data_IF_535946425069
#
_entry.id   IF_535946425069
#
_cell.length_a   1.000
_cell.length_b   1.000
_cell.length_c   1.000
_cell.angle_alpha   90.00
_cell.angle_beta   90.00
_cell.angle_gamma   90.00
#
_symmetry.space_group_name_H-M   'P 1'
#
loop_
_entity.id
_entity.type
_entity.pdbx_description
1 polymer ?
#
# COMPACT_ATOMS: atom_id res chain seq x y z
N UNK A 1 -7.08 -28.75 21.06
CA UNK A 1 -8.67 -27.69 21.57
C UNK A 1 -8.75 -27.13 22.30
N UNK A 2 -8.54 -25.66 23.23
CA UNK A 2 -9.62 -25.41 23.30
C UNK A 2 -10.45 -23.83 22.52
N UNK A 3 -11.76 -24.19 22.54
CA UNK A 3 -12.81 -23.37 21.78
C UNK A 3 -12.55 -22.08 22.43
N UNK A 4 -12.25 -20.93 21.89
CA UNK A 4 -12.79 -20.00 22.31
C UNK A 4 -13.75 -19.45 21.66
N UNK A 5 -15.03 -19.46 22.28
CA UNK A 5 -16.39 -18.87 22.46
C UNK A 5 -16.12 -17.36 23.42
N UNK A 6 -16.12 -16.37 22.19
CA UNK A 6 -16.57 -15.11 23.07
C UNK A 6 -17.95 -14.95 22.65
N UNK A 7 -18.48 -14.14 24.21
CA UNK A 7 -19.77 -14.14 24.23
C UNK A 7 -20.53 -13.61 23.10
N UNK A 8 -21.28 -13.05 22.24
CA UNK A 8 -21.91 -12.54 21.58
C UNK A 8 -23.16 -12.08 22.23
N UNK A 9 -23.00 -10.52 22.60
CA UNK A 9 -23.94 -9.58 23.50
C UNK A 9 -25.11 -8.69 22.90
N UNK A 10 -26.11 -8.98 22.66
CA UNK A 10 -27.48 -8.70 21.97
C UNK A 10 -28.39 -7.25 21.84
N UNK A 11 -27.16 -6.68 22.86
CA UNK A 11 -27.99 -5.36 23.23
C UNK A 11 -27.35 -4.24 22.83
N UNK A 12 -27.93 -3.41 21.79
CA UNK A 12 -27.88 -2.30 21.12
C UNK A 12 -27.41 -0.49 21.85
N UNK A 13 -25.78 -1.12 22.48
CA UNK A 13 -25.05 0.58 22.87
C UNK A 13 -24.14 0.49 22.23
N UNK A 14 -23.54 2.24 21.54
CA UNK A 14 -21.91 1.99 21.08
C UNK A 14 -21.30 1.45 21.83
N UNK A 15 -19.96 1.05 21.79
CA UNK A 15 -19.32 -0.15 22.37
C UNK A 15 -18.33 1.23 22.68
N UNK A 16 -18.23 1.06 24.32
CA UNK A 16 -17.33 1.98 25.27
C UNK A 16 -16.33 2.36 24.71
N UNK A 17 -15.75 3.62 24.83
CA UNK A 17 -13.92 3.69 24.33
C UNK A 17 -13.17 2.38 24.89
N UNK A 18 -12.43 2.11 23.74
CA UNK A 18 -11.95 0.56 24.11
C UNK A 18 -12.49 -1.41 24.08
N UNK A 19 -14.03 -0.95 23.58
CA UNK A 19 -14.51 -2.41 23.47
C UNK A 19 -14.09 -2.60 22.17
N UNK A 20 -13.25 -4.06 21.95
CA UNK A 20 -13.71 -4.24 20.55
C UNK A 20 -14.56 -4.67 19.63
N UNK A 21 -15.20 -3.95 18.55
CA UNK A 21 -16.54 -4.34 17.51
C UNK A 21 -15.91 -5.33 16.81
N UNK A 22 -16.48 -7.14 16.97
CA UNK A 22 -15.96 -7.91 16.15
C UNK A 22 -16.35 -7.15 14.63
N UNK A 23 -15.95 -6.43 14.09
CA UNK A 23 -16.28 -5.89 12.26
C UNK A 23 -15.96 -7.46 11.91
N UNK A 24 -16.81 -7.80 10.76
CA UNK A 24 -17.24 -8.97 10.07
C UNK A 24 -15.62 -9.33 9.48
N UNK A 25 -15.43 -10.22 8.42
CA UNK A 25 -13.88 -9.94 8.03
C UNK A 25 -13.57 -8.98 6.90
N UNK A 26 -13.19 -7.82 7.59
CA UNK A 26 -12.54 -6.87 7.29
C UNK A 26 -10.89 -6.67 6.81
N UNK A 27 -10.34 -6.45 5.28
CA UNK A 27 -9.07 -6.25 5.74
C UNK A 27 -8.79 -5.19 5.32
N UNK A 28 -8.00 -4.11 5.84
CA UNK A 28 -7.32 -2.60 5.77
C UNK A 28 -6.70 -2.84 4.43
N UNK A 29 -6.54 -1.92 3.79
CA UNK A 29 -5.81 -1.90 2.36
C UNK A 29 -4.97 -0.54 2.21
N UNK A 30 -3.82 -0.35 2.05
CA UNK A 30 -3.05 0.98 2.50
C UNK A 30 -2.51 1.47 1.03
N UNK A 31 -2.84 2.58 0.73
CA UNK A 31 -2.14 2.91 -0.43
C UNK A 31 -0.92 3.00 -1.13
N UNK A 32 -0.06 2.99 -1.82
CA UNK A 32 1.07 3.85 -2.32
C UNK A 32 0.99 4.32 -3.19
N UNK A 33 2.21 5.03 -3.86
CA UNK A 33 2.89 5.62 -4.01
C UNK A 33 1.90 6.41 -5.38
N UNK A 34 1.27 7.48 -6.33
CA UNK A 34 0.46 7.86 -6.78
C UNK A 34 -0.79 8.62 -6.77
N UNK A 35 -0.83 8.40 -5.09
CA UNK A 35 -2.25 8.27 -4.08
C UNK A 35 -1.96 9.46 -3.60
N UNK A 36 -0.79 10.51 -3.62
CA UNK A 36 -0.63 11.59 -2.75
C UNK A 36 -1.65 12.58 -3.65
N UNK A 37 -1.77 13.37 -2.84
CA UNK A 37 -2.59 14.86 -3.32
C UNK A 37 -2.37 16.03 -2.09
N UNK A 38 -1.85 17.51 -2.43
CA UNK A 38 -1.60 18.70 -1.56
C UNK A 38 -3.49 18.69 -0.62
N UNK A 39 -3.51 19.38 0.14
CA UNK A 39 -4.42 19.22 1.34
C UNK A 39 -5.12 17.88 1.78
N UNK A 40 -4.35 16.46 1.74
CA UNK A 40 -4.47 15.65 2.25
C UNK A 40 -4.45 15.42 3.50
N UNK A 41 -5.42 15.05 4.11
CA UNK A 41 -5.22 14.14 5.79
C UNK A 41 -5.73 15.73 6.46
N UNK A 42 -5.89 16.98 6.07
CA UNK A 42 -5.63 18.33 7.04
C UNK A 42 -6.58 18.29 7.22
N UNK A 43 -8.13 18.03 6.89
CA UNK A 43 -9.25 18.05 7.25
C UNK A 43 -9.19 16.85 8.67
N UNK A 44 -8.99 15.80 8.47
CA UNK A 44 -9.03 15.01 9.34
C UNK A 44 -8.38 15.38 10.84
N UNK A 45 -6.99 16.02 10.48
CA UNK A 45 -6.17 16.26 11.23
C UNK A 45 -7.00 17.60 12.50
N UNK A 46 -7.19 18.49 11.67
CA UNK A 46 -8.53 19.42 12.08
C UNK A 46 -9.13 19.07 12.72
N UNK A 47 -9.57 17.92 12.75
CA UNK A 47 -11.34 17.23 12.69
C UNK A 47 -10.56 16.13 14.16
N UNK A 48 -9.87 15.04 14.22
CA UNK A 48 -9.55 14.20 14.82
C UNK A 48 -8.39 14.52 15.98
N UNK A 49 -8.13 14.80 17.07
CA UNK A 49 -6.75 14.34 17.84
C UNK A 49 -5.76 14.08 17.25
N UNK A 50 -5.91 12.83 17.16
CA UNK A 50 -5.29 11.23 17.37
C UNK A 50 -4.57 11.38 15.78
N UNK A 51 -5.16 11.81 14.52
CA UNK A 51 -4.91 12.09 13.38
C UNK A 51 -3.93 13.66 13.29
N UNK A 52 -4.05 14.19 13.98
CA UNK A 52 -3.28 15.71 14.26
C UNK A 52 -1.78 15.06 15.03
N UNK A 53 -1.95 14.19 16.08
CA UNK A 53 -0.65 13.47 16.84
C UNK A 53 -0.04 13.11 15.84
N UNK A 54 -0.69 11.96 15.18
CA UNK A 54 0.38 11.55 14.01
C UNK A 54 0.95 12.44 12.87
N UNK A 55 0.36 13.37 12.29
CA UNK A 55 1.35 13.99 11.73
C UNK A 55 2.69 14.71 12.33
N UNK A 56 2.53 15.39 13.45
CA UNK A 56 3.21 15.80 14.50
C UNK A 56 4.41 14.76 14.59
N UNK A 57 3.96 13.38 15.12
CA UNK A 57 4.91 12.35 15.11
C UNK A 57 5.97 12.30 14.26
N UNK A 58 4.97 12.19 12.79
CA UNK A 58 5.86 12.43 11.82
C UNK A 58 7.24 13.43 11.56
N UNK A 59 6.76 14.53 12.00
CA UNK A 59 7.31 15.73 11.52
C UNK A 59 8.12 15.76 12.73
N UNK A 60 8.20 15.43 13.92
CA UNK A 60 8.85 15.16 14.93
C UNK A 60 10.31 14.29 14.43
N UNK A 61 9.76 12.96 13.98
CA UNK A 61 10.62 11.83 13.28
C UNK A 61 11.51 12.36 12.28
N UNK A 62 11.34 12.95 11.50
CA UNK A 62 11.75 13.56 10.19
C UNK A 62 12.84 14.65 10.78
N UNK A 63 12.16 15.33 11.18
CA UNK A 63 13.23 16.93 11.71
C UNK A 63 12.61 17.45 10.75
N UNK A 64 11.55 17.81 10.20
CA UNK A 64 11.10 18.92 9.34
C UNK A 64 9.38 18.75 9.44
N UNK A 65 8.92 19.97 8.90
CA UNK A 65 7.19 19.68 9.10
C UNK A 65 6.70 19.04 7.19
N UNK A 66 6.82 17.98 7.29
CA UNK A 66 5.93 16.87 6.30
C UNK A 66 4.59 17.17 6.47
N UNK A 67 3.86 18.02 7.47
CA UNK A 67 2.63 18.26 7.42
C UNK A 67 2.37 19.18 6.60
N UNK A 68 3.30 20.28 6.82
CA UNK A 68 2.89 21.52 5.69
C UNK A 68 3.28 20.63 4.50
N UNK A 69 4.01 20.08 3.85
CA UNK A 69 4.25 19.95 2.54
C UNK A 69 2.77 18.88 2.18
N UNK A 70 2.12 17.96 3.06
CA UNK A 70 0.97 17.19 2.78
C UNK A 70 -0.39 18.56 3.01
N UNK A 71 -0.14 19.47 3.50
CA UNK A 71 -1.63 20.17 3.20
C UNK A 71 -1.11 21.20 2.50
N UNK A 72 -0.35 21.70 2.33
CA UNK A 72 0.15 23.16 1.45
C UNK A 72 1.10 23.22 0.45
N UNK A 73 1.44 22.31 -0.11
CA UNK A 73 2.56 21.59 -1.17
C UNK A 73 4.02 22.77 -0.72
N UNK A 74 4.19 22.66 -2.21
CA UNK A 74 4.23 22.58 -3.26
C UNK A 74 4.08 21.32 -4.02
N UNK A 75 3.03 21.08 -5.08
CA UNK A 75 3.13 19.45 -5.39
C UNK A 75 4.25 18.87 -5.69
N UNK A 76 5.44 20.11 -6.26
CA UNK A 76 6.86 19.56 -7.13
C UNK A 76 7.52 18.73 -5.97
N UNK A 77 7.05 18.99 -4.72
CA UNK A 77 8.40 18.53 -3.80
C UNK A 77 6.94 17.69 -3.09
N UNK A 78 5.74 17.64 -3.23
CA UNK A 78 5.16 16.21 -2.58
C UNK A 78 5.27 14.97 -3.51
N UNK A 79 5.49 15.39 -4.79
CA UNK A 79 6.13 14.31 -5.56
C UNK A 79 7.28 13.66 -5.51
N UNK A 80 8.03 14.10 -5.00
CA UNK A 80 9.58 13.47 -4.68
C UNK A 80 9.77 12.45 -3.90
N UNK A 81 9.91 11.20 -4.54
CA UNK A 81 9.62 9.81 -3.67
C UNK A 81 10.30 10.00 -2.66
N UNK A 82 11.18 10.65 -2.06
CA UNK A 82 11.50 10.47 -0.54
C UNK A 82 10.77 11.02 0.38
N UNK A 83 9.72 12.08 -0.46
CA UNK A 83 8.82 12.70 0.48
C UNK A 83 7.45 12.51 0.29
N UNK A 84 6.85 11.59 -0.95
CA UNK A 84 5.55 10.97 -1.14
C UNK A 84 5.71 9.85 -0.11
N UNK A 85 6.38 9.17 -0.37
CA UNK A 85 6.60 7.68 0.71
C UNK A 85 6.21 8.15 2.04
N UNK A 86 7.20 9.02 2.81
CA UNK A 86 6.14 9.27 4.70
C UNK A 86 5.16 10.14 4.38
N UNK A 87 4.66 10.94 3.21
CA UNK A 87 3.35 11.68 3.29
C UNK A 87 2.48 10.31 3.48
N UNK A 88 2.02 9.41 2.33
CA UNK A 88 1.31 8.41 2.18
C UNK A 88 1.11 7.64 3.70
N UNK A 89 2.32 7.18 4.21
CA UNK A 89 2.42 6.63 5.03
C UNK A 89 1.92 6.96 6.47
N UNK A 90 2.63 8.53 6.89
CA UNK A 90 1.96 9.29 7.90
C UNK A 90 -0.29 9.82 7.37
N UNK A 91 -0.37 9.95 6.47
CA UNK A 91 -1.68 9.84 5.99
C UNK A 91 -2.42 8.63 6.29
N UNK A 92 -2.22 7.09 5.90
CA UNK A 92 -2.59 6.40 6.26
C UNK A 92 -2.65 5.99 7.84
N UNK A 93 -1.69 6.03 7.84
CA UNK A 93 -1.27 5.65 9.70
C UNK A 93 -2.23 6.70 10.33
N UNK A 94 -2.82 7.89 10.26
CA UNK A 94 -3.89 8.87 10.66
C UNK A 94 -4.79 8.62 10.45
N UNK A 95 -5.31 8.12 9.29
CA UNK A 95 -6.86 7.46 9.13
C UNK A 95 -7.06 6.11 9.85
N UNK A 96 -5.92 4.96 9.73
CA UNK A 96 -6.27 3.55 10.92
C UNK A 96 -6.50 4.17 11.96
N UNK A 97 -5.47 5.28 12.40
CA UNK A 97 -5.98 5.58 14.08
C UNK A 97 -7.19 5.96 14.27
N UNK A 98 -7.62 6.72 13.49
CA UNK A 98 -9.25 7.33 13.84
C UNK A 98 -10.28 6.11 13.51
N UNK A 99 -9.96 5.46 12.37
CA UNK A 99 -10.82 4.19 12.85
C UNK A 99 -10.77 3.17 14.13
N UNK A 100 -9.86 3.48 14.26
CA UNK A 100 -9.29 2.27 15.14
C UNK A 100 -9.96 3.21 17.10
N UNK A 101 -10.30 3.97 16.91
CA UNK A 101 -10.82 4.95 17.62
C UNK A 101 -12.04 4.71 17.81
N UNK A 102 -12.58 4.75 16.72
CA UNK A 102 -13.65 4.06 16.56
C UNK A 102 -14.48 3.01 16.87
N UNK A 103 -13.76 1.91 16.50
CA UNK A 103 -13.82 0.71 17.38
C UNK A 103 -13.66 -0.79 15.87
N UNK A 104 -13.21 0.64 14.57
CA UNK A 104 -13.30 -0.49 13.19
C UNK A 104 -11.88 -0.84 13.25
N UNK A 105 -11.83 -2.08 13.47
CA UNK A 105 -10.40 -2.57 13.41
C UNK A 105 -10.20 -3.68 12.10
N UNK A 106 -8.88 -4.22 11.49
CA UNK A 106 -8.95 -5.11 10.25
C UNK A 106 -8.93 -6.41 11.28
N UNK A 107 -8.74 -7.43 10.34
CA UNK A 107 -8.65 -9.20 10.53
C UNK A 107 -7.28 -9.30 9.60
N UNK A 108 -7.60 -8.79 8.86
CA UNK A 108 -5.95 -8.80 7.76
C UNK A 108 -5.75 -7.51 7.39
N UNK A 109 -4.41 -6.90 7.28
CA UNK A 109 -3.80 -6.19 6.50
C UNK A 109 -3.28 -6.08 5.37
N UNK A 110 -3.49 -5.01 4.01
CA UNK A 110 -2.09 -5.34 2.69
C UNK A 110 -1.75 -3.86 2.64
N UNK A 111 -0.83 -4.17 1.32
CA UNK A 111 -0.47 -2.72 1.67
C UNK A 111 0.38 -2.71 0.03
N UNK A 112 -0.03 -1.57 -0.70
CA UNK A 112 0.56 -1.65 -2.14
C UNK A 112 1.80 -1.26 -2.31
N UNK A 113 3.03 -1.53 -2.30
CA UNK A 113 4.46 -1.08 -2.49
C UNK A 113 4.46 -0.61 -1.18
N UNK A 114 4.86 0.98 -1.04
CA UNK A 114 4.66 1.90 0.08
C UNK A 114 3.72 1.29 0.78
N UNK A 115 2.67 1.26 1.21
CA UNK A 115 1.64 0.75 1.39
C UNK A 115 1.68 -0.36 2.32
N UNK A 116 2.64 -1.45 2.20
CA UNK A 116 2.89 -2.31 2.67
C UNK A 116 3.48 -2.13 4.50
N UNK A 117 4.79 -1.32 4.11
CA UNK A 117 4.67 -0.52 5.32
C UNK A 117 3.95 0.22 6.40
N UNK A 118 2.46 0.47 5.65
CA UNK A 118 1.40 1.28 6.32
C UNK A 118 0.84 -0.04 7.38
N UNK A 119 0.70 -0.78 6.29
CA UNK A 119 0.01 -2.21 6.78
C UNK A 119 0.70 -2.91 8.09
N UNK A 120 2.06 -2.82 8.13
CA UNK A 120 3.19 -3.20 9.19
C UNK A 120 3.01 -2.55 10.02
N UNK A 121 2.49 -1.26 10.47
CA UNK A 121 2.42 0.40 11.38
C UNK A 121 1.15 -0.66 11.95
N UNK A 122 0.22 -0.74 10.94
CA UNK A 122 -0.98 -0.83 11.84
C UNK A 122 -1.20 -1.76 12.54
N UNK A 123 -0.52 -3.42 11.75
CA UNK A 123 -0.54 -4.31 12.42
C UNK A 123 0.47 -4.36 13.81
N UNK A 124 1.27 -3.65 14.40
CA UNK A 124 2.04 -3.54 15.21
C UNK A 124 3.28 -4.09 15.04
N UNK A 125 3.60 -4.12 14.01
CA UNK A 125 4.58 -4.77 13.27
C UNK A 125 6.27 -3.84 13.57
N UNK A 126 6.22 -2.53 12.74
CA UNK A 126 6.69 -1.78 13.05
C UNK A 126 6.42 -0.48 13.64
N UNK A 127 7.10 -0.05 14.02
CA UNK A 127 6.77 1.80 15.55
C UNK A 127 6.50 2.62 14.07
N UNK A 128 5.71 3.77 14.01
CA UNK A 128 5.64 4.69 13.11
C UNK A 128 6.47 4.82 13.00
N UNK A 129 6.86 5.92 14.01
CA UNK A 129 8.61 7.18 14.09
C UNK A 129 9.45 6.03 13.16
N UNK A 130 9.88 4.71 12.98
CA UNK A 130 10.95 4.30 12.60
C UNK A 130 10.69 3.61 11.06
N UNK A 131 8.80 3.13 10.63
CA UNK A 131 8.95 3.59 9.30
C UNK A 131 8.84 4.72 8.94
N UNK A 132 8.26 5.78 9.51
CA UNK A 132 8.28 6.65 8.35
C UNK A 132 9.75 7.31 8.01
N UNK A 133 10.66 7.05 9.07
CA UNK A 133 12.34 7.41 8.72
C UNK A 133 12.79 6.19 7.50
N UNK A 134 12.32 5.17 7.81
CA UNK A 134 12.54 4.11 6.70
C UNK A 134 12.16 4.42 5.33
N UNK A 135 10.79 4.51 5.37
CA UNK A 135 10.13 4.90 4.05
C UNK A 135 10.41 6.25 3.09
N UNK A 136 11.05 7.28 4.03
CA UNK A 136 11.95 7.90 3.68
C UNK A 136 12.99 7.74 2.90
N UNK A 137 13.72 7.11 3.84
CA UNK A 137 15.13 6.50 3.12
C UNK A 137 14.89 5.54 1.67
N UNK A 138 13.85 4.80 1.97
CA UNK A 138 13.66 3.82 1.06
C UNK A 138 13.10 4.46 -0.65
N UNK A 139 12.52 5.82 -0.54
CA UNK A 139 12.14 6.65 -1.28
C UNK A 139 13.49 7.10 -2.33
N UNK A 140 14.20 7.65 -1.36
CA UNK A 140 15.75 8.18 -1.60
C UNK A 140 16.46 7.20 -2.57
N UNK A 141 16.31 5.90 -1.69
CA UNK A 141 17.85 4.44 -2.15
C UNK A 141 16.62 4.55 -3.69
N UNK A 142 15.82 4.20 -3.51
CA UNK A 142 15.00 3.60 -4.82
C UNK A 142 15.27 4.87 -6.39
N UNK A 143 15.19 6.16 -5.48
CA UNK A 143 15.83 7.09 -6.89
C UNK A 143 16.92 7.03 -7.19
N UNK A 144 17.62 6.75 -6.37
CA UNK A 144 19.74 7.10 -6.60
C UNK A 144 19.62 5.41 -7.37
N UNK A 145 18.72 4.66 -7.14
CA UNK A 145 19.52 3.35 -7.54
C UNK A 145 19.30 3.55 -9.70
N UNK A 146 19.10 4.28 -9.90
CA UNK A 146 19.03 4.12 -11.53
C UNK A 146 18.95 5.17 -11.74
N UNK A 147 20.22 6.26 -12.86
CA UNK A 147 20.25 7.37 -13.08
C UNK A 147 18.52 8.06 -13.84
N UNK A 148 18.55 9.14 -13.71
CA UNK A 148 16.83 9.44 -14.31
C UNK A 148 17.40 9.82 -15.97
N UNK A 149 16.31 8.70 -16.43
CA UNK A 149 16.27 8.77 -17.99
C UNK A 149 16.32 7.11 -18.19
N UNK A 150 17.25 6.72 -17.56
CA UNK A 150 18.04 5.16 -17.60
C UNK A 150 16.94 4.09 -17.39
N UNK A 151 16.05 4.56 -16.56
CA UNK A 151 14.88 3.74 -15.71
C UNK A 151 13.29 3.76 -16.16
N UNK A 152 12.57 2.98 -16.93
CA UNK A 152 11.18 3.39 -17.26
C UNK A 152 10.22 2.53 -16.43
N UNK A 153 8.66 2.58 -16.20
CA UNK A 153 7.48 1.96 -15.98
C UNK A 153 6.46 2.08 -17.42
N UNK A 154 5.89 0.87 -17.80
CA UNK A 154 4.38 1.10 -18.29
C UNK A 154 3.60 0.35 -17.82
N UNK A 155 2.41 0.83 -17.95
CA UNK A 155 1.24 -0.12 -17.62
C UNK A 155 0.60 -0.68 -18.87
N UNK A 156 0.96 -1.77 -18.38
CA UNK A 156 -0.02 -2.67 -19.94
C UNK A 156 -1.26 -3.05 -19.15
N UNK A 157 -2.34 -2.96 -20.22
CA UNK A 157 -3.98 -2.97 -19.91
C UNK A 157 -4.59 -3.69 -20.98
N UNK A 158 -5.45 -5.07 -20.61
CA UNK A 158 -5.81 -5.36 -20.90
C UNK A 158 -5.30 -6.90 -21.91
N UNK A 159 -4.20 -7.44 -21.27
CA UNK A 159 -3.88 -8.24 -21.52
C UNK A 159 -3.10 -9.56 -20.65
N UNK A 160 -3.21 -10.64 -20.38
CA UNK A 160 -2.70 -11.15 -19.34
C UNK A 160 -1.15 -11.58 -19.01
N UNK A 161 -1.17 -11.45 -17.15
CA UNK A 161 0.48 -11.69 -16.90
C UNK A 161 1.83 -12.46 -17.72
N UNK A 162 1.24 -13.89 -18.22
CA UNK A 162 1.68 -14.84 -18.95
C UNK A 162 2.40 -13.74 -20.27
N UNK A 163 1.43 -13.56 -20.87
CA UNK A 163 1.99 -12.84 -22.50
C UNK A 163 2.44 -11.74 -22.07
N UNK A 164 2.54 -10.73 -20.73
CA UNK A 164 3.18 -9.44 -20.52
C UNK A 164 4.41 -9.96 -20.11
N UNK A 165 4.58 -11.17 -19.29
CA UNK A 165 5.98 -11.43 -18.66
C UNK A 165 6.64 -12.10 -20.33
N UNK A 166 6.32 -13.02 -21.59
CA UNK A 166 6.73 -13.42 -22.52
C UNK A 166 7.33 -11.95 -23.01
N UNK A 167 6.68 -10.96 -23.44
CA UNK A 167 6.80 -9.39 -23.88
C UNK A 167 7.76 -9.52 -23.56
N UNK A 168 7.91 -9.06 -22.09
CA UNK A 168 9.12 -8.32 -21.34
C UNK A 168 10.54 -9.07 -21.73
N UNK A 169 10.43 -10.42 -21.90
CA UNK A 169 11.45 -11.68 -21.93
C UNK A 169 11.91 -10.90 -23.24
N UNK A 170 11.11 -11.32 -24.12
CA UNK A 170 11.55 -10.76 -25.44
C UNK A 170 12.29 -9.49 -25.86
N UNK A 171 11.40 -8.22 -25.26
CA UNK A 171 11.71 -6.84 -25.38
C UNK A 171 13.18 -6.97 -24.32
N UNK A 172 13.53 -7.65 -23.41
CA UNK A 172 14.65 -7.29 -22.75
C UNK A 172 16.26 -7.47 -23.46
N UNK A 173 16.15 -7.91 -24.67
CA UNK A 173 17.28 -8.25 -24.89
C UNK A 173 18.82 -7.47 -24.40
N UNK A 174 18.88 -8.45 -23.46
CA UNK A 174 20.14 -8.49 -22.48
C UNK A 174 20.05 -6.89 -21.70
N UNK A 175 18.79 -6.44 -21.80
CA UNK A 175 18.67 -5.82 -20.51
C UNK A 175 17.54 -5.71 -19.82
N UNK A 176 17.37 -5.18 -18.45
CA UNK A 176 16.01 -5.67 -17.41
C UNK A 176 14.57 -5.05 -18.53
N UNK A 177 14.00 -5.89 -18.34
CA UNK A 177 12.60 -5.80 -18.55
C UNK A 177 11.52 -6.97 -17.60
N UNK A 178 10.58 -6.53 -16.63
CA UNK A 178 9.95 -7.37 -15.44
C UNK A 178 8.25 -6.67 -15.24
N UNK A 179 7.77 -7.52 -15.39
CA UNK A 179 6.66 -7.17 -14.68
C UNK A 179 6.94 -6.76 -13.20
N UNK A 180 6.26 -5.66 -12.65
CA UNK A 180 6.44 -5.09 -11.61
C UNK A 180 5.22 -4.77 -10.87
N UNK A 181 4.19 -4.67 -10.68
CA UNK A 181 3.02 -4.23 -10.45
C UNK A 181 1.77 -5.48 -10.75
N UNK A 182 1.19 -6.50 -10.46
CA UNK A 182 0.27 -7.02 -11.01
C UNK A 182 -0.87 -7.27 -10.58
N UNK A 183 -1.73 -6.15 -10.92
CA UNK A 183 -2.56 -5.03 -10.20
C UNK A 183 -3.83 -5.96 -10.04
N UNK A 184 -4.34 -6.33 -11.18
CA UNK A 184 -5.52 -7.11 -11.52
C UNK A 184 -5.53 -7.78 -13.17
N UNK A 185 -6.45 -8.80 -12.99
CA UNK A 185 -6.20 -9.70 -14.38
C UNK A 185 -6.13 -8.99 -15.52
N UNK A 186 -6.50 -7.53 -15.85
CA UNK A 186 -6.31 -6.43 -17.08
C UNK A 186 -5.40 -5.46 -16.38
N UNK A 187 -4.54 -5.61 -15.63
CA UNK A 187 -3.36 -4.54 -15.59
C UNK A 187 -2.52 -4.97 -14.57
N UNK A 188 -1.27 -5.07 -15.47
CA UNK A 188 0.06 -5.26 -15.50
C UNK A 188 1.15 -4.28 -15.41
N UNK A 189 1.63 -3.87 -14.52
CA UNK A 189 2.77 -2.34 -15.41
C UNK A 189 4.50 -3.25 -14.71
N UNK A 190 5.13 -2.92 -16.09
CA UNK A 190 6.17 -3.53 -16.52
C UNK A 190 7.35 -2.61 -15.96
N UNK A 191 8.32 -2.72 -15.72
CA UNK A 191 9.64 -2.13 -15.37
C UNK A 191 10.84 -2.82 -15.69
N UNK A 192 11.74 -1.37 -16.04
CA UNK A 192 13.47 -1.66 -15.86
C UNK A 192 14.39 -1.03 -16.87
N UNK A 193 14.66 -1.38 -17.73
CA UNK A 193 15.87 -0.16 -18.57
C UNK A 193 14.68 0.33 -19.60
N UNK A 194 14.97 1.79 -19.61
CA UNK A 194 14.24 2.78 -20.34
C UNK A 194 13.57 1.76 -21.53
N UNK A 195 14.79 1.52 -22.85
CA UNK A 195 14.60 1.13 -24.15
C UNK A 195 14.07 -0.27 -24.22
N UNK A 196 14.17 -1.24 -22.83
CA UNK A 196 13.47 -2.03 -23.12
C UNK A 196 11.98 -2.08 -22.89
N UNK A 197 11.54 -1.17 -21.72
CA UNK A 197 10.65 -0.81 -21.18
C UNK A 197 9.38 -0.59 -22.73
N UNK A 198 10.13 0.59 -23.66
CA UNK A 198 9.38 1.39 -24.47
C UNK A 198 9.50 0.07 -25.66
N UNK A 199 10.24 -0.75 -26.06
CA UNK A 199 10.45 -1.89 -26.67
C UNK A 199 9.13 -2.70 -26.55
N UNK A 200 8.73 -3.39 -24.98
CA UNK A 200 7.91 -3.99 -24.65
C UNK A 200 6.45 -3.15 -24.89
N UNK A 201 6.68 -1.76 -24.23
CA UNK A 201 5.20 -1.05 -24.34
C UNK A 201 4.65 -1.24 -26.21
N UNK A 202 5.49 -1.10 -27.13
CA UNK A 202 5.43 -0.75 -28.26
C UNK A 202 5.13 -2.59 -28.95
N UNK A 203 5.21 -3.57 -28.30
CA UNK A 203 5.24 -4.95 -28.71
C UNK A 203 4.12 -5.29 -28.26
N UNK A 204 3.50 -4.70 -26.67
CA UNK A 204 2.60 -5.45 -26.29
C UNK A 204 1.15 -4.50 -26.70
N UNK A 205 1.15 -3.45 -27.79
CA UNK A 205 0.15 -2.98 -28.54
C UNK A 205 0.31 -3.81 -29.80
N UNK A 206 1.05 -4.10 -30.31
CA UNK A 206 1.33 -5.02 -31.61
C UNK A 206 0.73 -6.59 -31.41
N UNK A 207 0.82 -6.71 -29.88
CA UNK A 207 0.23 -8.09 -29.64
C UNK A 207 -1.39 -8.08 -29.17
N UNK A 208 -2.28 -6.65 -28.79
CA UNK A 208 -3.49 -6.50 -28.88
C UNK A 208 -3.55 -6.04 -27.40
N UNK A 209 -2.41 -5.81 -26.96
CA UNK A 209 -3.15 -4.41 -24.99
C UNK A 209 -3.79 -3.80 -25.90
N UNK A 210 -5.19 -3.49 -24.85
CA UNK A 210 -5.90 -2.28 -24.87
C UNK A 210 -4.77 -1.09 -24.94
N UNK A 211 -4.15 -0.69 -23.97
CA UNK A 211 -3.10 0.43 -23.71
C UNK A 211 -2.16 0.03 -23.35
N UNK A 212 -0.70 0.27 -23.66
CA UNK A 212 0.41 0.31 -22.91
C UNK A 212 0.86 2.13 -22.91
N UNK A 213 0.80 2.11 -21.65
CA UNK A 213 1.46 3.65 -20.85
C UNK A 213 2.33 3.75 -20.38
N UNK A 214 3.10 5.02 -20.87
CA UNK A 214 4.70 4.78 -20.14
C UNK A 214 3.96 6.04 -18.73
N UNK A 215 4.63 5.43 -17.73
CA UNK A 215 4.41 5.98 -16.52
C UNK A 215 5.09 7.24 -16.39
N UNK A 216 4.49 8.40 -15.67
CA UNK A 216 5.53 9.50 -15.58
C UNK A 216 6.67 9.28 -14.09
N UNK A 217 7.27 8.55 -14.25
CA UNK A 217 7.61 7.83 -13.09
C UNK A 217 9.64 8.13 -13.38
N UNK A 218 9.79 8.46 -12.48
CA UNK A 218 11.57 8.83 -12.82
C UNK A 218 12.61 7.72 -11.98
N UNK A 219 12.40 6.40 -11.51
CA UNK A 219 12.66 5.36 -11.11
C UNK A 219 12.00 4.08 -12.10
N UNK A 220 12.76 2.99 -12.36
CA UNK A 220 12.51 1.92 -12.71
C UNK A 220 12.11 0.97 -11.28
N UNK A 221 10.74 1.00 -10.35
CA UNK A 221 10.58 0.43 -9.36
C UNK A 221 10.10 -0.71 -9.16
N UNK A 222 10.38 -2.14 -8.32
CA UNK A 222 10.30 -3.36 -8.56
C UNK A 222 10.66 -4.25 -9.58
N UNK A 223 12.15 -3.94 -9.96
CA UNK A 223 12.94 -4.74 -10.56
C UNK A 223 14.16 -4.84 -10.81
N UNK A 224 15.14 -5.52 -11.39
CA UNK A 224 16.52 -6.35 -10.59
C UNK A 224 17.30 -4.87 -10.93
N UNK A 225 16.98 -4.03 -11.74
CA UNK A 225 17.64 -2.28 -11.55
C UNK A 225 17.17 -1.75 -9.67
N UNK A 226 16.43 -2.59 -9.04
CA UNK A 226 16.54 -2.32 -7.72
C UNK A 226 17.41 -2.04 -6.85
N UNK A 227 18.25 -3.47 -7.12
CA UNK A 227 19.42 -4.20 -6.20
C UNK A 227 20.16 -3.17 -5.40
N UNK A 228 20.67 -2.16 -5.68
CA UNK A 228 21.67 -1.39 -5.19
C UNK A 228 20.40 -0.48 -3.89
N UNK A 229 19.26 -0.61 -3.94
CA UNK A 229 18.32 0.36 -3.11
C UNK A 229 18.21 -1.00 -2.14
N UNK A 230 17.59 -1.64 -2.45
CA UNK A 230 17.55 -3.08 -1.67
C UNK A 230 18.85 -3.69 -0.41
N UNK A 231 19.50 -3.49 -1.34
CA UNK A 231 20.95 -3.65 -0.59
C UNK A 231 21.13 -2.48 0.98
N UNK A 232 20.96 -1.52 0.11
CA UNK A 232 20.92 0.02 1.77
C UNK A 232 20.06 -0.49 2.27
N UNK A 233 18.45 -0.29 2.19
CA UNK A 233 17.43 -0.32 2.97
C UNK A 233 17.49 -1.79 3.27
N UNK A 234 17.60 -2.75 3.41
CA UNK A 234 18.56 -4.32 3.94
C UNK A 234 19.13 -3.86 4.99
N UNK A 235 20.16 -3.02 5.29
CA UNK A 235 21.13 -2.58 6.09
C UNK A 235 20.11 -2.02 6.98
N UNK A 236 19.37 -1.13 6.90
CA UNK A 236 18.71 -0.28 7.84
C UNK A 236 17.47 -1.11 8.61
N UNK A 237 16.73 -1.63 7.72
CA UNK A 237 15.67 -2.37 8.19
C UNK A 237 16.07 -3.47 9.28
N UNK A 238 17.33 -4.57 8.77
CA UNK A 238 18.02 -5.36 9.97
C UNK A 238 18.35 -4.53 11.38
N UNK A 239 18.52 -2.92 11.48
CA UNK A 239 18.51 -2.52 12.71
C UNK A 239 17.38 -1.98 13.27
N UNK A 240 15.95 -2.04 13.05
CA UNK A 240 14.83 -2.12 13.65
C UNK A 240 14.14 -3.34 14.23
N UNK A 241 13.51 -3.07 15.21
CA UNK A 241 12.85 -3.48 16.12
C UNK A 241 11.50 -4.50 15.32
N UNK A 242 11.25 -5.64 14.90
CA UNK A 242 10.00 -5.80 14.58
C UNK A 242 9.10 -6.63 15.22
N UNK A 243 8.01 -6.39 15.94
CA UNK A 243 7.39 -7.22 16.76
C UNK A 243 6.55 -8.22 15.68
N UNK A 244 5.98 -9.23 16.32
CA UNK A 244 5.13 -10.48 15.72
C UNK A 244 3.93 -9.22 15.00
N UNK A 245 3.15 -9.42 14.10
CA UNK A 245 1.94 -8.64 13.61
C UNK A 245 0.79 -9.18 14.36
N UNK A 246 -0.08 -8.40 14.97
CA UNK A 246 -0.83 -8.53 15.58
C UNK A 246 -2.41 -9.01 15.11
N UNK A 247 -2.32 -8.74 13.02
CA UNK A 247 -3.14 -9.05 12.32
C UNK A 247 -2.26 -9.69 11.37
N UNK A 248 -3.03 -11.04 10.76
CA UNK A 248 -1.98 -10.98 9.37
C UNK A 248 -1.65 -9.79 8.57
N UNK A 249 -0.22 -9.85 7.58
CA UNK A 249 -0.44 -9.16 6.81
C UNK A 249 0.34 -9.72 5.56
N UNK A 250 -1.07 -9.29 4.66
CA UNK A 250 -0.72 -9.97 3.30
C UNK A 250 0.75 -9.57 2.47
N UNK A 251 2.06 -9.45 2.56
CA UNK A 251 2.87 -9.51 1.34
C UNK A 251 3.01 -9.27 0.12
N UNK A 252 3.50 -8.49 -0.18
CA UNK A 252 3.60 -7.88 -2.18
C UNK A 252 4.16 -8.79 -3.38
N UNK A 253 5.48 -9.26 -2.00
CA UNK A 253 6.59 -10.42 -2.75
C UNK A 253 6.40 -11.51 -2.89
N UNK A 254 5.40 -12.37 -2.39
CA UNK A 254 5.11 -13.54 -2.28
C UNK A 254 3.75 -14.27 -2.73
N UNK A 255 2.96 -13.09 -2.04
CA UNK A 255 1.36 -13.01 -1.79
C UNK A 255 1.22 -14.27 -0.84
N UNK A 256 1.69 -13.85 0.11
CA UNK A 256 1.59 -14.72 1.71
C UNK A 256 1.31 -13.86 2.73
N UNK A 257 0.92 -14.53 3.86
CA UNK A 257 0.62 -13.85 5.28
C UNK A 257 1.76 -13.72 5.51
N UNK A 258 2.04 -12.59 6.08
CA UNK A 258 3.48 -12.94 7.20
C UNK A 258 2.67 -12.68 8.59
N UNK A 259 3.11 -13.35 9.41
CA UNK A 259 2.75 -14.00 10.64
C UNK A 259 3.81 -13.90 11.73
N UNK A 260 5.03 -13.56 11.79
CA UNK A 260 6.49 -13.40 12.20
C UNK A 260 7.19 -12.01 11.89
N UNK A 261 7.98 -11.58 12.80
CA UNK A 261 8.42 -10.71 12.60
C UNK A 261 9.67 -10.84 11.81
N UNK A 262 10.68 -11.87 11.84
CA UNK A 262 11.43 -12.12 10.72
C UNK A 262 10.78 -12.23 9.24
N UNK A 263 9.87 -12.96 9.05
CA UNK A 263 9.32 -13.35 8.08
C UNK A 263 9.25 -11.73 7.18
N UNK A 264 8.19 -10.67 8.24
CA UNK A 264 8.52 -9.32 7.90
C UNK A 264 9.09 -8.63 7.13
N UNK A 265 10.14 -8.81 7.71
CA UNK A 265 11.43 -8.29 7.67
C UNK A 265 11.83 -8.52 6.23
N UNK A 266 12.57 -9.34 6.34
CA UNK A 266 13.07 -10.51 4.80
C UNK A 266 11.76 -10.06 3.53
N UNK A 267 10.45 -9.66 3.91
CA UNK A 267 9.75 -9.64 2.51
C UNK A 267 9.54 -8.62 1.77
N UNK A 268 9.88 -7.72 3.26
CA UNK A 268 9.92 -6.03 2.46
C UNK A 268 12.00 -5.86 2.05
N UNK A 269 12.36 -6.70 2.35
CA UNK A 269 13.74 -6.23 1.84
C UNK A 269 13.81 -6.48 0.41
N UNK A 270 12.70 -8.16 0.12
CA UNK A 270 12.89 -8.83 -1.44
C UNK A 270 11.65 -8.21 -2.26
N UNK A 271 11.09 -7.52 -1.42
CA UNK A 271 10.14 -6.29 -2.27
C UNK A 271 10.22 -5.33 -3.20
N UNK A 272 11.63 -4.49 -2.82
CA UNK A 272 12.15 -3.61 -3.68
C UNK A 272 12.79 -4.24 -4.82
N UNK A 273 13.05 -5.04 -4.79
CA UNK A 273 13.36 -5.57 -6.21
C UNK A 273 12.20 -6.44 -7.03
N UNK A 274 11.36 -7.23 -6.42
CA UNK A 274 10.20 -7.96 -6.69
C UNK A 274 8.98 -7.55 -6.65
N UNK A 275 8.33 -8.21 -7.52
CA UNK A 275 7.31 -7.91 -8.01
C UNK A 275 6.12 -7.49 -6.93
N UNK A 276 5.31 -6.73 -7.02
CA UNK A 276 4.19 -6.40 -6.12
C UNK A 276 2.93 -7.30 -7.05
N UNK A 277 2.40 -8.65 -5.92
CA UNK A 277 1.61 -9.35 -6.54
C UNK A 277 0.10 -9.11 -6.32
N UNK A 278 -0.23 -7.85 -6.35
CA UNK A 278 -1.27 -7.34 -5.29
C UNK A 278 -2.97 -8.18 -5.57
N UNK A 279 -2.86 -8.47 -7.10
CA UNK A 279 -4.02 -9.44 -7.69
C UNK A 279 -3.75 -10.64 -6.81
N UNK A 280 -3.20 -11.25 -6.16
CA UNK A 280 -2.98 -12.60 -5.69
C UNK A 280 -3.22 -12.50 -4.36
N UNK A 281 -2.08 -11.49 -4.09
CA UNK A 281 -2.54 -10.85 -1.92
C UNK A 281 -4.12 -10.89 -2.00
N UNK A 282 -4.72 -10.09 -2.84
CA UNK A 282 -6.20 -9.82 -2.80
C UNK A 282 -7.34 -11.43 -2.91
N UNK A 283 -6.91 -12.22 -4.21
CA UNK A 283 -7.39 -14.09 -4.31
C UNK A 283 -7.40 -14.17 -2.76
N UNK A 284 -5.78 -14.10 -1.69
CA UNK A 284 -5.97 -14.62 -0.99
C UNK A 284 -6.56 -14.32 0.68
N UNK A 285 -7.01 -13.39 0.43
CA UNK A 285 -8.02 -12.39 1.40
C UNK A 285 -8.94 -12.86 1.02
N UNK A 286 -9.88 -12.72 -0.02
CA UNK A 286 -11.31 -13.38 -0.58
C UNK A 286 -11.44 -14.52 -0.16
N UNK A 287 -9.88 -15.57 -0.76
CA UNK A 287 -10.00 -16.94 -0.02
C UNK A 287 -10.32 -17.17 1.60
N UNK A 288 -9.48 -16.77 2.17
CA UNK A 288 -9.57 -16.52 4.49
C UNK A 288 -11.39 -16.04 4.18
N UNK A 289 -11.90 -15.77 3.36
CA UNK A 289 -13.02 -15.15 3.99
C UNK A 289 -13.47 -13.83 4.00
N UNK A 290 -12.82 -12.54 3.61
CA UNK A 290 -12.81 -11.30 3.55
C UNK A 290 -13.77 -10.82 2.49
N UNK A 291 -14.47 -10.23 2.89
CA UNK A 291 -15.97 -9.79 2.14
C UNK A 291 -15.88 -8.23 2.31
N UNK A 292 -14.94 -7.29 3.08
CA UNK A 292 -15.20 -6.33 3.24
C UNK A 292 -13.47 -5.65 3.13
N UNK A 293 -13.30 -4.66 2.23
CA UNK A 293 -12.33 -4.12 2.00
C UNK A 293 -12.47 -2.44 2.68
N UNK A 294 -11.22 -2.41 3.15
CA UNK A 294 -11.32 -0.87 3.90
C UNK A 294 -9.69 -0.28 2.91
N UNK A 295 -10.17 0.65 2.11
CA UNK A 295 -8.95 1.61 1.65
C UNK A 295 -8.88 2.85 2.80
N UNK A 296 -7.55 2.15 3.35
CA UNK A 296 -7.06 3.75 4.57
C UNK A 296 -6.05 4.55 3.96
N UNK A 297 -6.00 5.80 3.41
CA UNK A 297 -5.82 6.66 2.97
C UNK A 297 -5.86 7.87 2.37
N UNK A 298 -5.00 8.27 1.33
CA UNK A 298 -5.51 9.48 0.12
C UNK A 298 -6.18 8.19 -1.30
N UNK A 299 -7.26 9.04 -1.49
CA UNK A 299 -7.20 8.12 -3.05
C UNK A 299 -8.31 7.27 -2.54
N UNK A 300 -8.66 6.12 -3.58
CA UNK A 300 -9.26 5.42 -3.78
C UNK A 300 -8.86 3.90 -5.18
N UNK A 301 -7.71 4.35 -5.55
CA UNK A 301 -6.94 3.53 -6.54
C UNK A 301 -7.31 2.14 -5.88
N UNK A 302 -6.84 1.37 -4.52
CA UNK A 302 -6.96 0.01 -4.43
C UNK A 302 -8.43 -0.26 -4.23
N UNK A 303 -9.46 0.04 -4.23
CA UNK A 303 -11.17 0.21 -4.21
C UNK A 303 -11.13 0.16 -6.08
N UNK A 304 -10.53 0.50 -6.74
CA UNK A 304 -10.72 0.62 -8.55
C UNK A 304 -9.91 -0.60 -8.51
N UNK A 305 -9.30 -1.33 -8.38
CA UNK A 305 -8.49 -2.11 -8.76
C UNK A 305 -8.58 -3.33 -7.78
N UNK A 306 -9.91 -3.17 -6.69
CA UNK A 306 -10.15 -4.52 -6.31
C UNK A 306 -11.73 -4.94 -7.16
N UNK A 307 -12.54 -3.72 -7.70
CA UNK A 307 -13.17 -3.93 -8.33
C UNK A 307 -13.08 -4.34 -9.93
N UNK A 308 -11.71 -4.53 -10.01
CA UNK A 308 -11.56 -5.40 -11.36
C UNK A 308 -11.46 -6.86 -10.98
N UNK A 309 -10.78 -6.98 -10.00
CA UNK A 309 -10.20 -8.34 -8.85
C UNK A 309 -11.95 -9.10 -8.78
N UNK A 310 -12.54 -8.58 -8.23
CA UNK A 310 -14.09 -9.33 -8.10
C UNK A 310 -14.84 -8.08 -7.68
N UNK A 311 -15.75 -8.21 -8.57
CA UNK A 311 -16.63 -7.03 -8.46
C UNK A 311 -18.39 -7.58 -7.14
N UNK A 312 -18.31 -8.55 -6.81
CA UNK A 312 -18.66 -9.03 -5.68
C UNK A 312 -18.35 -8.56 -3.86
N UNK A 313 -17.16 -7.82 -4.08
CA UNK A 313 -16.74 -7.56 -3.02
C UNK A 313 -16.88 -5.64 -2.36
N UNK A 314 -17.11 -5.99 -1.11
CA UNK A 314 -17.46 -4.70 -0.74
C UNK A 314 -16.36 -4.02 -0.77
N UNK A 315 -15.59 -2.96 -1.46
CA UNK A 315 -14.78 -1.98 -0.69
C UNK A 315 -15.11 -0.57 -0.78
N UNK A 316 -14.51 -0.14 0.23
CA UNK A 316 -14.89 1.50 0.88
C UNK A 316 -13.52 2.17 1.49
N UNK A 317 -13.66 3.16 0.88
CA UNK A 317 -12.46 4.32 0.82
C UNK A 317 -12.24 5.41 2.56
N UNK A 318 -11.13 5.52 2.99
CA UNK A 318 -11.55 7.13 3.70
C UNK A 318 -9.82 7.62 3.68
N UNK A 319 -10.61 8.82 3.16
CA UNK A 319 -9.53 10.09 2.51
C UNK A 319 -10.06 10.83 3.45
N UNK A 320 -11.32 11.46 3.60
CA UNK A 320 -11.93 12.61 4.48
C UNK A 320 -12.90 12.27 5.11
N UNK A 321 -13.48 13.23 5.84
CA UNK A 321 -14.68 13.27 6.82
C UNK A 321 -15.68 12.52 6.52
N UNK A 322 -16.06 12.92 5.13
CA UNK A 322 -16.77 12.68 4.19
C UNK A 322 -17.08 11.33 4.00
N UNK A 323 -16.14 10.46 3.28
CA UNK A 323 -15.94 9.08 3.42
C UNK A 323 -15.98 8.53 4.81
N UNK A 324 -15.22 8.81 5.49
CA UNK A 324 -14.73 8.38 7.10
C UNK A 324 -16.82 8.55 7.50
N UNK A 325 -17.29 9.58 7.59
CA UNK A 325 -19.07 9.02 7.81
C UNK A 325 -20.06 7.89 6.68
N UNK A 326 -19.42 7.54 6.27
CA UNK A 326 -19.97 6.34 5.22
C UNK A 326 -19.73 5.76 5.74
N UNK A 327 -18.37 5.23 5.96
CA UNK A 327 -17.70 4.36 6.60
C UNK A 327 -18.33 3.76 7.66
N UNK A 328 -18.54 4.77 9.24
CA UNK A 328 -18.98 4.77 10.21
C UNK A 328 -20.85 4.58 9.98
N UNK A 329 -21.25 4.80 8.95
CA UNK A 329 -22.52 4.20 8.79
C UNK A 329 -22.75 3.09 8.48
N UNK A 330 -21.93 2.19 7.52
CA UNK A 330 -21.69 1.24 7.03
C UNK A 330 -21.72 0.22 8.13
N UNK A 331 -20.67 0.18 9.21
CA UNK A 331 -20.33 -0.46 9.90
C UNK A 331 -21.54 -0.16 11.27
N UNK A 332 -22.42 1.00 11.44
CA UNK A 332 -22.97 1.62 12.63
C UNK A 332 -24.64 0.84 11.90
N UNK A 333 -24.65 0.45 10.59
CA UNK A 333 -25.88 0.07 10.48
C UNK A 333 -26.40 -1.67 10.52
N UNK A 334 -24.81 -2.11 10.18
CA UNK A 334 -24.20 -3.77 10.22
C UNK A 334 -24.81 -4.42 12.20
N UNK A 335 -25.24 -3.29 12.96
CA UNK A 335 -25.45 -3.41 14.42
C UNK A 335 -27.00 -3.97 14.30
N UNK A 336 -28.30 -3.46 13.37
CA UNK A 336 -29.73 -3.32 13.59
C UNK A 336 -30.47 -4.62 12.93
N UNK A 337 -29.76 -5.08 12.11
CA UNK A 337 -30.42 -6.77 11.39
C UNK A 337 -29.65 -7.79 12.57
#
# INVERSE_FOLDING_TARGET
>A
MPDSHLPYHPHGHPPKPGERVPAGNIAFLFPGQGSQKVGMGKELAELYPVAMETFQEADAALGYKLSQVCWEGPEEKLKLTEITQPAILTMSVAVFRVLREMGIVPRYAAGHSLGEYSAHVAAGTLRFEDAVRTVRHRGKYMQEAVPVGQGAMAAILGMPLAQVAQICAQAAQHQVCQPANINSPDQVVISGSAPAVERAAELAKERGAKKAIMLPVSAPFHCALMKPAQERLAADLKKLFFSPPEVPVACNVDALLMETADKSCDALIRQVTGAVRWEESMRLLIARGVETFLEAGPGKVLCGLMRQIDRGRTCLNVEDEASLQKVANHFGQAKTD
#
